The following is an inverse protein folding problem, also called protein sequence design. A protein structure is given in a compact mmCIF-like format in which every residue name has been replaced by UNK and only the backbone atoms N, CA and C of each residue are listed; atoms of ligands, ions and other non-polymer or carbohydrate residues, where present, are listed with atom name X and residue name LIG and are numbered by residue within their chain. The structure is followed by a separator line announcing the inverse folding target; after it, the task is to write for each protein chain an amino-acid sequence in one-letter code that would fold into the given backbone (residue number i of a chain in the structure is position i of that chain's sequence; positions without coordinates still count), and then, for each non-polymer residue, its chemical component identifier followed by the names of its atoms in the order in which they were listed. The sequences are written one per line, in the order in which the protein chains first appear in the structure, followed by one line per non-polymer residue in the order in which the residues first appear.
data_IF_700116713804
#
_entry.id   IF_700116713804
#
_cell.length_a   1.000
_cell.length_b   1.000
_cell.length_c   1.000
_cell.angle_alpha   90.00
_cell.angle_beta   90.00
_cell.angle_gamma   90.00
#
_symmetry.space_group_name_H-M   'P 1'
#
loop_
_entity.id
_entity.type
_entity.pdbx_description
1 polymer ?
#
# COMPACT_ATOMS: atom_id res chain seq x y z
N UNK A 1 -7.14 5.43 15.99
CA UNK A 1 -6.43 5.45 14.65
C UNK A 1 -5.99 4.28 13.99
N UNK A 2 -5.59 2.75 14.65
CA UNK A 2 -5.63 1.46 14.34
C UNK A 2 -7.16 0.73 14.13
N UNK A 3 -7.81 1.47 14.66
CA UNK A 3 -9.27 1.38 14.34
C UNK A 3 -9.87 1.54 12.95
N UNK A 4 -9.07 2.30 12.67
CA UNK A 4 -9.85 2.63 11.50
C UNK A 4 -8.93 2.64 10.14
N UNK A 5 -7.50 1.83 10.14
CA UNK A 5 -6.55 1.26 9.24
C UNK A 5 -6.52 -0.38 9.31
N UNK A 6 -7.71 -0.62 10.26
CA UNK A 6 -7.94 -2.53 10.04
C UNK A 6 -8.70 -2.27 8.76
N UNK A 7 -10.11 -1.72 9.20
CA UNK A 7 -11.00 -1.47 8.21
C UNK A 7 -10.50 -1.36 7.21
N UNK A 8 -10.45 -0.36 6.47
CA UNK A 8 -9.58 0.32 5.55
C UNK A 8 -8.61 -0.62 4.21
N UNK A 9 -8.10 -1.22 5.13
CA UNK A 9 -6.71 -1.87 5.25
C UNK A 9 -7.67 -3.41 4.21
N UNK A 10 -8.35 -4.27 5.35
CA UNK A 10 -9.56 -5.37 4.52
C UNK A 10 -10.13 -5.00 3.44
N UNK A 11 -11.20 -3.88 3.05
CA UNK A 11 -12.02 -3.49 2.07
C UNK A 11 -10.83 -3.02 1.02
N UNK A 12 -9.47 -2.31 1.21
CA UNK A 12 -9.16 -2.49 0.03
C UNK A 12 -8.34 -4.22 -0.90
N UNK A 13 -8.10 -4.79 0.08
CA UNK A 13 -7.35 -6.29 -0.31
C UNK A 13 -8.45 -6.99 -0.57
N UNK A 14 -10.33 -6.62 -0.47
CA UNK A 14 -11.60 -7.75 -0.93
C UNK A 14 -11.24 -6.76 -2.69
N UNK A 15 -11.55 -5.43 -2.18
CA UNK A 15 -11.41 -4.46 -3.94
C UNK A 15 -10.20 -5.04 -5.04
N UNK A 16 -9.13 -5.05 -4.64
CA UNK A 16 -8.00 -5.66 -5.37
C UNK A 16 -8.11 -7.31 -5.72
N UNK A 17 -8.60 -8.02 -4.77
CA UNK A 17 -8.85 -9.69 -5.02
C UNK A 17 -10.60 -9.49 -6.57
N UNK A 18 -10.84 -8.35 -6.21
CA UNK A 18 -12.15 -8.43 -6.88
C UNK A 18 -12.01 -7.57 -8.47
N UNK A 19 -10.92 -7.27 -8.77
CA UNK A 19 -10.38 -7.37 -10.10
C UNK A 19 -10.48 -7.84 -10.63
N UNK A 20 -11.27 -7.78 -12.04
CA UNK A 20 -11.75 -8.79 -12.80
C UNK A 20 -10.62 -8.44 -13.88
N UNK A 21 -10.22 -9.77 -14.52
CA UNK A 21 -9.18 -9.97 -15.05
C UNK A 21 -8.87 -9.33 -16.45
N UNK A 22 -9.88 -9.48 -17.21
CA UNK A 22 -10.13 -8.22 -17.92
C UNK A 22 -9.81 -6.78 -17.45
N UNK A 23 -9.98 -6.26 -16.69
CA UNK A 23 -9.30 -4.35 -17.00
C UNK A 23 -8.05 -4.87 -16.31
N UNK A 24 -7.59 -5.75 -15.67
CA UNK A 24 -5.86 -5.98 -16.12
C UNK A 24 -5.20 -6.14 -17.33
N UNK A 25 -5.70 -6.86 -17.88
CA UNK A 25 -5.27 -7.38 -18.86
C UNK A 25 -5.60 -5.93 -19.86
N UNK A 26 -6.21 -5.20 -19.65
CA UNK A 26 -6.38 -3.89 -20.65
C UNK A 26 -4.81 -2.82 -20.29
N UNK A 27 -4.13 -2.85 -18.74
CA UNK A 27 -3.17 -1.93 -18.30
C UNK A 27 -2.07 -2.95 -18.85
N UNK A 28 -2.20 -3.88 -18.86
CA UNK A 28 -0.95 -5.20 -19.56
C UNK A 28 -0.98 -4.51 -21.11
N UNK A 29 -1.74 -4.37 -21.24
CA UNK A 29 -1.65 -4.25 -22.99
C UNK A 29 -1.19 -3.32 -23.15
N UNK A 30 -1.45 -2.01 -22.36
CA UNK A 30 -1.01 -0.53 -23.16
C UNK A 30 0.93 -0.78 -22.98
N UNK A 31 1.04 0.38 -24.25
CA UNK A 31 2.12 0.54 -24.41
C UNK A 31 2.74 1.69 -24.16
N UNK A 32 2.32 3.11 -24.42
CA UNK A 32 1.96 4.15 -23.36
C UNK A 32 1.33 4.31 -22.75
N UNK A 33 1.38 4.09 -21.54
CA UNK A 33 -0.04 4.07 -19.97
C UNK A 33 -0.50 5.74 -19.71
N UNK A 34 -1.34 5.61 -19.50
CA UNK A 34 -1.68 7.52 -18.96
C UNK A 34 -0.91 7.50 -17.55
N UNK A 35 -0.76 8.88 -17.48
CA UNK A 35 0.25 9.13 -16.39
C UNK A 35 -0.20 8.30 -14.99
N UNK A 36 -1.55 8.46 -14.93
CA UNK A 36 -2.15 7.91 -13.65
C UNK A 36 -2.02 6.34 -13.53
N UNK A 37 -2.28 5.74 -14.29
CA UNK A 37 -1.58 4.32 -14.45
C UNK A 37 -0.17 3.97 -14.00
N UNK A 38 0.35 4.95 -14.77
CA UNK A 38 2.05 4.64 -14.74
C UNK A 38 2.77 4.77 -13.17
N UNK A 39 2.03 5.95 -12.28
CA UNK A 39 2.59 6.38 -11.28
C UNK A 39 1.87 5.33 -9.99
N UNK A 40 0.26 4.93 -10.86
CA UNK A 40 -0.32 4.10 -9.89
C UNK A 40 0.61 2.23 -9.41
N UNK A 41 1.05 1.92 -10.84
CA UNK A 41 1.78 0.40 -10.90
C UNK A 41 3.30 1.15 -10.07
N UNK A 42 3.79 2.10 -10.63
CA UNK A 42 5.07 2.22 -10.22
C UNK A 42 5.41 1.98 -8.72
N UNK A 43 3.99 2.64 -8.12
CA UNK A 43 4.11 3.10 -6.43
C UNK A 43 3.67 1.51 -6.08
N UNK A 44 2.90 0.79 -6.33
CA UNK A 44 2.43 -0.88 -5.90
C UNK A 44 3.70 -1.79 -6.25
N UNK A 45 4.35 -1.68 -7.51
CA UNK A 45 5.71 -2.30 -7.90
C UNK A 45 6.99 -2.24 -6.72
N UNK A 46 7.16 -0.62 -6.58
CA UNK A 46 7.78 -0.07 -5.41
C UNK A 46 7.74 -0.89 -4.05
N UNK A 47 6.35 -0.69 -3.78
CA UNK A 47 5.80 -1.58 -2.50
C UNK A 47 6.46 -3.32 -2.45
N UNK A 48 6.26 -3.63 -3.50
CA UNK A 48 6.32 -4.76 -3.67
C UNK A 48 7.79 -5.26 -3.53
N UNK A 49 9.12 -4.33 -3.91
CA UNK A 49 9.83 -3.87 -3.84
C UNK A 49 10.78 -4.13 -4.77
N UNK A 50 10.20 -4.49 -6.35
CA UNK A 50 10.88 -4.34 -7.70
C UNK A 50 10.25 -2.56 -8.26
N UNK A 51 11.07 -1.72 -7.85
CA UNK A 51 11.29 -0.41 -7.56
C UNK A 51 11.75 0.53 -9.09
N UNK A 52 11.06 0.67 -10.16
CA UNK A 52 11.39 0.84 -11.53
C UNK A 52 10.59 1.76 -12.18
N UNK A 53 11.38 3.19 -13.02
CA UNK A 53 10.45 4.19 -13.45
C UNK A 53 10.35 3.82 -14.82
N UNK A 54 10.85 2.95 -14.79
CA UNK A 54 10.64 2.23 -17.10
C UNK A 54 9.17 1.59 -17.08
N UNK A 55 8.46 1.99 -17.93
CA UNK A 55 7.10 1.30 -18.02
C UNK A 55 7.31 -0.33 -18.45
N UNK A 56 8.64 -0.46 -18.86
CA UNK A 56 8.38 -2.16 -19.52
C UNK A 56 8.78 -2.86 -18.44
N UNK A 57 9.77 -2.37 -17.31
CA UNK A 57 10.29 -3.23 -15.85
C UNK A 57 9.08 -3.04 -15.57
N UNK A 58 8.01 -1.79 -14.73
CA UNK A 58 7.11 -2.14 -14.31
C UNK A 58 5.85 -2.84 -14.91
N UNK A 59 5.25 -3.11 -16.38
CA UNK A 59 4.68 -3.99 -16.76
C UNK A 59 4.93 -5.84 -17.07
N UNK A 60 6.87 -5.56 -16.61
CA UNK A 60 6.83 -6.75 -16.26
C UNK A 60 6.45 -7.62 -15.22
N UNK A 61 6.52 -6.83 -13.90
CA UNK A 61 5.99 -6.81 -12.71
C UNK A 61 4.38 -7.55 -12.94
N UNK A 62 3.30 -6.44 -13.26
CA UNK A 62 2.46 -6.42 -13.38
C UNK A 62 1.60 -7.82 -14.39
N UNK A 63 2.45 -8.24 -15.73
CA UNK A 63 2.10 -9.44 -15.80
C UNK A 63 2.54 -10.46 -15.53
N UNK A 64 3.37 -10.71 -14.58
CA UNK A 64 3.40 -11.62 -13.10
C UNK A 64 1.69 -12.52 -13.38
N UNK A 65 1.61 -13.98 -13.32
CA UNK A 65 0.15 -14.28 -12.96
C UNK A 65 -0.51 -14.42 -11.78
N UNK A 66 0.86 -14.41 -10.81
CA UNK A 66 0.80 -13.75 -8.99
C UNK A 66 0.74 -12.95 -8.94
N UNK A 67 0.63 -11.85 -9.70
CA UNK A 67 0.87 -10.56 -9.56
C UNK A 67 -0.54 -9.97 -8.14
N UNK A 68 -1.51 -10.22 -8.08
CA UNK A 68 -2.64 -9.82 -7.65
C UNK A 68 -2.67 -10.78 -6.62
N UNK A 69 -2.31 -12.23 -6.20
CA UNK A 69 -1.92 -12.97 -5.06
C UNK A 69 -0.76 -12.08 -4.11
N UNK A 70 0.08 -11.57 -4.88
CA UNK A 70 1.31 -10.94 -4.22
C UNK A 70 0.92 -9.92 -3.22
N UNK A 71 0.23 -8.85 -4.64
CA UNK A 71 -0.84 -7.50 -3.80
C UNK A 71 -1.32 -7.84 -2.47
N UNK A 72 -2.51 -9.14 -2.61
CA UNK A 72 -3.41 -9.41 -1.40
C UNK A 72 -2.31 -9.89 -0.22
N UNK A 73 -2.15 -10.72 -0.65
CA UNK A 73 -0.88 -11.10 0.41
C UNK A 73 -0.03 -10.35 0.93
N UNK A 74 0.55 -9.39 0.55
CA UNK A 74 1.44 -8.62 1.10
C UNK A 74 0.89 -8.09 2.29
N UNK A 75 2.48 -8.00 2.93
CA UNK A 75 2.89 -8.26 4.61
C UNK A 75 2.88 -6.38 4.88
N UNK A 76 2.27 -5.58 5.34
CA UNK A 76 2.58 -3.73 5.67
C UNK A 76 4.01 -3.90 6.17
N UNK A 77 3.93 -5.09 7.81
CA UNK A 77 5.19 -4.64 8.68
C UNK A 77 6.58 -5.00 8.02
N UNK A 78 6.57 -5.31 6.60
CA UNK A 78 7.65 -5.66 5.90
C UNK A 78 8.49 -3.87 5.17
N UNK A 79 7.46 -3.37 5.38
CA UNK A 79 7.67 -1.61 4.64
C UNK A 79 8.47 -1.11 5.58
N UNK A 80 10.14 -0.40 4.96
CA UNK A 80 10.68 -0.09 6.08
C UNK A 80 10.33 1.63 6.04
N UNK A 81 11.10 2.27 6.86
CA UNK A 81 10.86 3.44 7.30
C UNK A 81 10.77 4.15 5.76
N UNK A 82 11.93 4.19 4.90
CA UNK A 82 12.47 4.97 4.14
C UNK A 82 11.61 4.57 2.96
N UNK A 83 10.75 3.30 2.71
CA UNK A 83 9.79 3.20 1.45
C UNK A 83 8.35 3.59 2.05
N UNK A 84 8.06 3.42 3.06
CA UNK A 84 7.05 4.29 3.79
C UNK A 84 7.22 6.00 3.47
N UNK A 85 7.88 6.82 3.59
CA UNK A 85 8.18 7.90 3.30
C UNK A 85 8.66 8.08 1.87
N UNK A 86 9.20 7.57 1.31
CA UNK A 86 9.48 7.47 -0.31
C UNK A 86 7.93 7.80 -0.98
N UNK A 87 7.10 6.42 -0.81
CA UNK A 87 5.56 6.77 -1.30
C UNK A 87 5.13 7.66 -1.25
N UNK A 88 4.65 8.12 0.04
CA UNK A 88 4.37 9.51 0.30
C UNK A 88 4.68 10.42 -0.05
N UNK A 89 5.99 11.17 -0.52
CA UNK A 89 6.33 12.08 -0.54
C UNK A 89 6.62 12.19 -2.07
N UNK A 90 6.80 10.52 -2.57
CA UNK A 90 6.63 11.22 -4.21
C UNK A 90 5.72 10.39 -5.00
N UNK A 91 4.48 9.71 -4.28
CA UNK A 91 3.01 9.42 -5.10
C UNK A 91 2.32 10.22 -4.45
N UNK A 92 1.94 10.16 -2.69
CA UNK A 92 0.65 10.26 -2.42
C UNK A 92 0.70 11.80 -2.26
N UNK A 93 1.49 12.58 -1.90
CA UNK A 93 1.34 14.32 -2.14
C UNK A 93 1.17 14.68 -3.82
N UNK A 94 1.21 13.78 -4.38
CA UNK A 94 1.42 14.40 -5.78
C UNK A 94 -0.03 14.77 -6.17
N UNK A 95 -0.26 16.44 -6.64
CA UNK A 95 -1.43 16.95 -7.06
C UNK A 95 -2.14 16.05 -8.18
N UNK A 96 -3.18 15.97 -7.84
CA UNK A 96 -4.06 15.05 -8.94
C UNK A 96 -3.97 13.64 -9.00
N UNK A 97 -3.10 12.93 -7.77
CA UNK A 97 -3.05 11.68 -7.88
C UNK A 97 -3.82 11.00 -6.72
N UNK A 98 -5.35 11.51 -6.85
CA UNK A 98 -6.14 10.44 -5.80
C UNK A 98 -6.82 9.59 -6.19
N UNK A 99 -7.77 8.76 -5.33
CA UNK A 99 -8.61 7.78 -6.10
C UNK A 99 -9.56 8.19 -7.05
N UNK A 100 -9.90 9.39 -7.41
CA UNK A 100 -10.78 9.45 -8.51
C UNK A 100 -10.33 9.96 -9.69
N UNK A 101 -9.28 10.30 -9.77
CA UNK A 101 -8.26 10.59 -11.00
C UNK A 101 -7.86 9.21 -11.10
N UNK A 102 -7.31 8.01 -10.35
CA UNK A 102 -7.05 7.17 -10.74
C UNK A 102 -7.96 6.34 -11.44
N UNK A 103 -9.05 5.82 -10.55
CA UNK A 103 -10.18 5.13 -10.97
C UNK A 103 -10.63 5.30 -12.60
N UNK A 104 -10.96 7.15 -12.69
CA UNK A 104 -11.39 7.38 -13.80
C UNK A 104 -10.46 6.92 -14.80
N UNK A 105 -9.46 6.58 -14.87
CA UNK A 105 -7.59 6.33 -15.51
C UNK A 105 -7.85 4.57 -15.87
N UNK A 106 -8.23 3.88 -14.92
CA UNK A 106 -8.06 2.45 -15.12
C UNK A 106 -9.36 1.93 -13.83
N UNK A 107 -10.12 1.01 -14.21
CA UNK A 107 -10.57 0.42 -13.59
C UNK A 107 -10.05 -0.97 -12.30
N UNK A 108 -8.49 -1.04 -12.98
CA UNK A 108 -8.20 -1.66 -12.25
C UNK A 108 -7.05 -0.80 -11.34
N UNK A 109 -6.61 -0.01 -12.04
CA UNK A 109 -5.91 1.24 -10.73
C UNK A 109 -6.34 1.43 -9.51
N UNK A 110 -7.86 1.74 -9.88
CA UNK A 110 -8.74 2.80 -8.63
C UNK A 110 -8.40 1.52 -6.71
N UNK A 111 -9.10 0.35 -7.00
CA UNK A 111 -8.43 -0.89 -6.32
C UNK A 111 -7.27 -0.66 -5.36
N UNK A 112 -6.23 -0.81 -6.72
CA UNK A 112 -4.61 -0.97 -6.29
C UNK A 112 -4.33 0.34 -5.56
N UNK A 113 -4.76 1.77 -5.74
CA UNK A 113 -4.61 3.06 -5.24
C UNK A 113 -4.54 2.86 -3.58
N UNK A 114 -6.30 2.47 -3.44
CA UNK A 114 -6.78 2.42 -2.45
C UNK A 114 -6.06 1.33 -1.52
N UNK A 115 -5.29 0.82 -2.00
CA UNK A 115 -4.80 -0.97 -1.34
C UNK A 115 -3.45 -0.04 -0.79
N UNK A 116 -2.72 0.62 -1.58
CA UNK A 116 -1.33 0.95 -1.56
C UNK A 116 -1.07 2.20 -0.34
N UNK A 117 -2.56 2.97 -0.57
CA UNK A 117 -3.07 4.10 0.43
C UNK A 117 -3.23 3.36 1.87
N UNK A 118 -3.92 2.46 1.76
CA UNK A 118 -4.13 1.61 3.15
C UNK A 118 -3.02 1.25 4.11
N UNK A 119 -2.31 0.14 2.86
CA UNK A 119 -1.21 -0.30 3.34
C UNK A 119 -0.37 1.15 3.81
N UNK A 120 -0.13 1.75 3.23
CA UNK A 120 1.02 2.85 3.80
C UNK A 120 0.62 3.27 4.66
N UNK A 121 -0.89 3.88 4.96
CA UNK A 121 -1.58 4.39 6.30
C UNK A 121 -1.18 3.32 7.42
N UNK A 122 -1.54 2.28 7.32
CA UNK A 122 -1.68 0.92 8.54
C UNK A 122 -0.01 1.18 9.33
N UNK A 123 0.89 0.89 8.40
CA UNK A 123 2.22 1.10 8.35
C UNK A 123 2.64 1.81 9.63
N UNK A 124 2.06 3.28 8.62
CA UNK A 124 2.20 4.66 9.52
C UNK A 124 2.05 4.41 10.85
N UNK A 125 0.99 3.96 10.87
CA UNK A 125 -0.05 4.04 12.31
C UNK A 125 0.49 3.36 13.13
N UNK A 126 0.52 1.98 13.02
CA UNK A 126 1.39 0.96 13.12
C UNK A 126 3.00 1.06 13.90
N UNK A 127 3.81 2.09 13.30
CA UNK A 127 4.90 2.78 13.51
C UNK A 127 4.81 3.43 14.87
N UNK A 128 3.86 4.29 14.80
CA UNK A 128 3.72 5.27 15.81
C UNK A 128 3.05 5.13 16.88
N UNK A 129 2.51 4.07 16.96
CA UNK A 129 1.69 3.19 17.95
C UNK A 129 2.76 2.08 18.37
N UNK A 130 3.70 1.52 17.88
CA UNK A 130 4.66 0.37 18.80
C UNK A 130 5.36 1.20 19.60
N UNK A 131 6.36 2.20 20.00
CA UNK A 131 6.99 2.72 20.72
C UNK A 131 5.79 3.11 22.62
N UNK A 132 4.67 3.76 21.99
CA UNK A 132 3.73 3.92 22.95
C UNK A 132 3.19 2.81 23.54
N UNK A 133 3.11 1.84 22.89
CA UNK A 133 2.81 0.67 23.70
C UNK A 133 4.21 0.29 24.35
N UNK A 134 5.16 0.04 23.99
CA UNK A 134 6.12 -0.50 24.95
C UNK A 134 6.38 -0.12 25.92
N UNK A 135 6.64 1.62 26.05
CA UNK A 135 6.41 2.51 26.95
C UNK A 135 5.35 1.82 27.85
N UNK A 136 4.00 1.99 27.62
CA UNK A 136 2.85 1.86 28.65
C UNK A 136 3.24 0.56 29.61
N UNK A 137 3.33 -0.72 28.51
CA UNK A 137 3.57 -2.13 29.19
C UNK A 137 4.87 -2.12 29.90
N UNK A 138 5.93 -1.16 29.83
CA UNK A 138 7.28 -1.56 30.65
C UNK A 138 6.80 -0.48 31.98
N UNK A 139 6.10 0.57 31.91
CA UNK A 139 5.72 1.38 33.11
C UNK A 139 4.49 0.45 33.76
N UNK A 140 3.57 -0.46 32.71
CA UNK A 140 3.04 -1.23 34.30
C UNK A 140 3.46 -2.21 34.62
N UNK A 141 4.38 -2.67 34.07
CA UNK A 141 5.43 -3.36 34.57
C UNK A 141 6.07 -3.29 35.37
N UNK A 142 6.99 -2.07 35.56
CA UNK A 142 7.06 -1.55 36.55
C UNK A 142 6.47 -0.95 38.37
N UNK A 143 5.22 -0.42 37.61
CA UNK A 143 4.53 -0.05 38.40
C UNK A 143 3.98 -1.03 39.30
N UNK A 144 3.45 -2.12 38.65
CA UNK A 144 2.89 -3.60 38.95
C UNK A 144 4.03 -4.19 40.10
N UNK A 145 5.05 -4.23 39.94
CA UNK A 145 6.58 -4.53 40.76
C UNK A 145 6.63 -3.64 41.78
N UNK A 146 6.47 -2.33 41.31
CA UNK A 146 6.56 -1.57 43.14
C UNK A 146 5.18 -1.70 44.10
N UNK A 147 4.34 -2.34 43.59
CA UNK A 147 2.76 -2.28 44.54
C UNK A 147 3.37 -3.52 45.11
N UNK A 148 3.99 -4.64 44.97
CA UNK A 148 4.61 -5.94 45.49
C UNK A 148 5.17 -5.68 46.75
N UNK A 149 6.22 -4.43 46.94
CA UNK A 149 7.11 -4.17 48.46
C UNK A 149 5.97 -3.23 49.52
#
# INVERSE_FOLDING_TARGET
ELSVAEPALLAAKQSVQSIKKTHLDEVRSLAKPPKNVQLTMEMVSAMLGEASSDWNDIRKVIRKEDFISTVVNFDPLSLTAKQIKMVEDNYLSTEGFDYNSVDRASKACGPLYSWASSQILYATVLRKIKPLREEVDALQTQSSALTIQ
#
